data_IF_289711656871
#
_entry.id   IF_289711656871
#
_cell.length_a   1.000
_cell.length_b   1.000
_cell.length_c   1.000
_cell.angle_alpha   90.00
_cell.angle_beta   90.00
_cell.angle_gamma   90.00
#
_symmetry.space_group_name_H-M   'P 1'
#
loop_
_entity.id
_entity.type
_entity.pdbx_description
1 polymer ?
#
# COMPACT_ATOMS: atom_id res chain seq x y z
N UNK A 1 7.34 21.79 10.70
CA UNK A 1 7.44 20.85 9.75
C UNK A 1 5.77 20.07 9.31
N UNK A 2 5.76 19.64 8.27
CA UNK A 2 4.48 19.13 7.63
C UNK A 2 3.91 18.43 8.59
N UNK A 3 2.73 17.89 9.09
CA UNK A 3 2.14 16.93 9.54
C UNK A 3 1.58 16.20 8.65
N UNK A 4 1.83 14.75 9.10
CA UNK A 4 1.48 13.56 8.14
C UNK A 4 0.26 13.08 8.72
N UNK A 5 -1.31 12.83 7.38
CA UNK A 5 -2.70 12.41 7.75
C UNK A 5 -2.53 10.97 8.17
N UNK A 6 -1.44 9.93 8.14
CA UNK A 6 -1.25 8.70 7.88
C UNK A 6 -0.69 8.42 9.43
N UNK A 7 -0.96 7.28 10.13
CA UNK A 7 -0.07 6.67 11.17
C UNK A 7 1.18 6.22 10.11
N UNK A 8 2.47 6.37 10.94
CA UNK A 8 3.83 5.71 10.53
C UNK A 8 4.42 6.36 8.91
N UNK A 9 3.37 6.85 8.24
CA UNK A 9 3.86 7.66 6.46
C UNK A 9 5.24 7.94 7.09
N UNK A 10 5.97 8.33 8.35
CA UNK A 10 7.35 8.78 8.21
C UNK A 10 8.05 7.62 7.75
N UNK A 11 8.02 6.53 8.58
CA UNK A 11 8.59 5.19 9.11
C UNK A 11 8.27 4.53 7.42
N UNK A 12 7.43 4.50 6.78
CA UNK A 12 7.51 3.75 5.47
C UNK A 12 8.14 4.73 4.74
N UNK A 13 8.38 6.14 4.67
CA UNK A 13 9.14 7.12 3.62
C UNK A 13 10.41 6.66 3.70
N UNK A 14 10.80 6.62 5.25
CA UNK A 14 12.28 6.45 5.33
C UNK A 14 12.77 5.34 5.00
N UNK A 15 12.15 4.37 5.24
CA UNK A 15 12.33 2.92 4.56
C UNK A 15 12.12 2.51 3.52
N UNK A 16 11.46 2.95 2.46
CA UNK A 16 11.39 3.33 1.05
C UNK A 16 12.84 4.14 0.52
N UNK A 17 13.11 5.14 1.21
CA UNK A 17 14.17 6.07 0.71
C UNK A 17 15.22 5.07 0.94
N UNK A 18 15.71 4.21 2.15
CA UNK A 18 16.73 3.71 2.31
C UNK A 18 16.78 2.30 1.12
N UNK A 19 15.97 1.88 1.20
CA UNK A 19 16.12 0.76 0.16
C UNK A 19 16.08 1.08 -1.40
N UNK A 20 15.25 2.17 -1.75
CA UNK A 20 15.13 2.72 -2.90
C UNK A 20 15.86 3.88 -3.92
N UNK A 21 16.51 4.79 -2.78
CA UNK A 21 16.74 6.27 -2.79
C UNK A 21 15.17 7.25 -2.87
N UNK A 22 14.39 6.54 -3.02
CA UNK A 22 13.21 7.51 -2.65
C UNK A 22 11.75 7.15 -2.08
N UNK A 23 11.72 8.36 -0.98
CA UNK A 23 10.52 7.99 -0.26
C UNK A 23 8.68 7.83 -0.71
N UNK A 24 8.34 7.86 -1.73
CA UNK A 24 7.07 7.93 -2.51
C UNK A 24 7.03 7.86 -3.59
N UNK A 25 5.83 7.38 -4.17
CA UNK A 25 5.87 7.10 -5.45
C UNK A 25 6.50 6.61 -6.85
N UNK A 26 7.00 5.43 -6.00
CA UNK A 26 8.25 4.46 -6.71
C UNK A 26 7.45 3.72 -7.81
N UNK A 27 7.80 3.80 -9.13
CA UNK A 27 7.79 2.67 -9.91
C UNK A 27 8.95 1.59 -10.18
N UNK A 28 8.36 0.22 -10.24
CA UNK A 28 9.23 -0.88 -10.10
C UNK A 28 8.87 -1.43 -11.67
N UNK A 29 8.29 -1.20 -12.41
CA UNK A 29 7.67 -1.85 -13.64
C UNK A 29 8.75 -2.30 -14.47
N UNK A 30 10.07 -1.56 -14.71
CA UNK A 30 11.15 -1.20 -15.65
C UNK A 30 11.92 -2.42 -14.67
N UNK A 31 12.30 -2.94 -13.67
CA UNK A 31 13.14 -3.96 -12.87
C UNK A 31 13.68 -2.99 -11.83
N UNK A 32 13.45 -1.81 -12.32
CA UNK A 32 14.39 -0.61 -11.39
C UNK A 32 13.57 0.31 -10.66
N UNK A 33 13.86 0.69 -9.71
CA UNK A 33 13.18 2.01 -9.01
C UNK A 33 13.31 3.01 -9.56
N UNK A 34 12.25 3.83 -9.98
CA UNK A 34 12.42 4.87 -10.27
C UNK A 34 11.14 6.17 -10.11
N UNK A 35 11.45 7.63 -9.86
CA UNK A 35 10.43 8.04 -9.48
C UNK A 35 10.43 9.56 -10.06
N UNK A 36 9.64 9.78 -10.36
CA UNK A 36 8.81 10.88 -11.28
C UNK A 36 7.21 11.59 -10.87
N UNK A 37 7.74 12.74 -10.29
CA UNK A 37 6.25 13.42 -9.68
C UNK A 37 5.67 13.66 -11.00
N UNK A 38 4.10 13.67 -11.02
CA UNK A 38 3.26 13.89 -11.82
C UNK A 38 3.25 12.80 -12.40
N UNK A 39 3.78 11.46 -12.92
CA UNK A 39 4.19 10.33 -13.52
C UNK A 39 3.77 8.80 -12.38
N UNK A 40 4.48 9.02 -11.56
CA UNK A 40 4.56 7.48 -10.85
C UNK A 40 3.28 7.69 -9.41
N UNK A 41 3.03 8.69 -9.11
CA UNK A 41 1.56 8.82 -8.07
C UNK A 41 0.07 8.11 -8.18
N UNK A 42 -0.03 7.95 -7.27
CA UNK A 42 -1.23 6.96 -7.37
C UNK A 42 -2.29 7.31 -7.90
N UNK A 43 -2.78 8.95 -7.99
CA UNK A 43 -4.19 9.45 -8.13
C UNK A 43 -3.54 9.63 -9.96
N UNK A 44 -2.62 10.38 -10.06
CA UNK A 44 -2.34 10.12 -11.78
C UNK A 44 -2.09 8.85 -12.47
N UNK A 45 -1.74 7.72 -12.05
CA UNK A 45 -1.67 6.43 -12.21
C UNK A 45 -3.11 5.65 -12.59
N UNK A 46 -4.05 6.11 -11.82
CA UNK A 46 -5.40 6.01 -12.06
C UNK A 46 -6.20 6.84 -12.45
N UNK A 47 -6.13 7.96 -13.14
CA UNK A 47 -6.67 8.86 -13.92
C UNK A 47 -6.03 8.65 -14.82
N UNK A 48 -5.22 7.96 -15.16
CA UNK A 48 -5.10 7.48 -16.70
C UNK A 48 -5.33 5.93 -17.15
N UNK A 49 -5.81 5.51 -16.12
CA UNK A 49 -6.18 4.23 -16.13
C UNK A 49 -4.94 2.72 -16.40
N UNK A 50 -3.95 3.51 -15.74
CA UNK A 50 -2.89 2.06 -15.92
C UNK A 50 -2.99 0.88 -14.96
N UNK A 51 -3.09 1.09 -13.89
CA UNK A 51 -3.30 -0.11 -13.22
C UNK A 51 -4.39 -1.04 -13.58
N UNK A 52 -3.88 -2.18 -13.52
CA UNK A 52 -4.73 -3.59 -13.53
C UNK A 52 -5.52 -4.13 -12.39
N UNK A 53 -4.60 -3.60 -10.75
CA UNK A 53 -5.08 -4.51 -9.41
C UNK A 53 -4.96 -3.33 -8.56
N UNK A 54 -5.38 -3.11 -7.61
CA UNK A 54 -4.93 -2.21 -6.70
C UNK A 54 -5.27 -2.86 -5.34
N UNK A 55 -3.83 -2.40 -4.35
CA UNK A 55 -3.76 -2.87 -3.39
C UNK A 55 -3.93 -2.15 -1.95
N UNK A 56 -4.79 -1.67 -0.96
CA UNK A 56 -4.71 -0.37 -0.48
C UNK A 56 -4.58 -0.75 1.10
N UNK A 57 -3.52 -0.11 1.89
CA UNK A 57 -3.09 -0.49 3.04
C UNK A 57 -3.20 0.85 4.22
N UNK A 58 -4.42 0.35 4.93
CA UNK A 58 -4.64 1.60 6.32
C UNK A 58 -5.03 3.02 5.50
N UNK A 59 -5.43 3.02 4.15
CA UNK A 59 -6.00 4.76 3.43
C UNK A 59 -7.18 4.27 3.14
N UNK A 60 -8.11 5.11 2.92
CA UNK A 60 -9.19 5.40 2.15
C UNK A 60 -9.49 6.42 0.83
N UNK A 61 -8.62 5.77 -0.77
CA UNK A 61 -8.64 6.40 -1.41
C UNK A 61 -10.25 7.07 -1.59
N UNK A 62 -10.90 5.59 -1.83
CA UNK A 62 -12.63 6.36 -2.66
C UNK A 62 -13.05 7.14 -1.66
N UNK A 63 -12.94 7.59 -0.46
CA UNK A 63 -13.30 8.89 0.54
C UNK A 63 -12.35 10.64 0.01
N UNK A 64 -10.97 9.93 -0.58
CA UNK A 64 -10.05 11.04 -0.38
C UNK A 64 -9.22 11.27 -1.69
N UNK A 65 -9.82 10.55 -3.22
CA UNK A 65 -9.23 10.98 -4.56
C UNK A 65 -10.02 11.41 -5.23
N UNK A 66 -9.54 12.03 -6.25
CA UNK A 66 -10.33 13.04 -6.83
C UNK A 66 -11.26 11.81 -7.86
N UNK A 67 -12.57 12.75 -8.55
CA UNK A 67 -14.04 11.63 -9.05
C UNK A 67 -13.19 10.80 -10.37
N UNK A 68 -12.15 11.35 -11.03
CA UNK A 68 -11.37 10.22 -12.27
C UNK A 68 -10.82 9.38 -11.90
N UNK A 69 -9.70 9.80 -10.89
CA UNK A 69 -9.23 8.39 -9.94
C UNK A 69 -10.00 7.21 -9.62
N UNK A 70 -11.31 7.71 -8.61
CA UNK A 70 -11.98 6.88 -8.28
C UNK A 70 -12.61 6.33 -8.85
N UNK A 71 -13.26 6.52 -10.57
CA UNK A 71 -14.00 5.74 -11.50
C UNK A 71 -12.72 5.11 -11.87
N UNK A 72 -11.66 4.79 -12.38
CA UNK A 72 -10.85 3.60 -12.26
C UNK A 72 -11.13 2.45 -11.35
N UNK A 73 -10.92 3.58 -10.47
CA UNK A 73 -10.54 2.13 -8.58
C UNK A 73 -11.69 1.42 -8.77
N UNK A 74 -12.74 2.25 -9.12
CA UNK A 74 -14.22 1.10 -9.28
C UNK A 74 -14.29 0.06 -10.41
N UNK A 75 -13.43 -0.27 -11.46
CA UNK A 75 -13.69 -0.76 -11.85
C UNK A 75 -12.55 -1.98 -12.40
N UNK A 76 -11.26 -2.31 -11.53
CA UNK A 76 -10.61 -3.14 -11.39
C UNK A 76 -10.88 -3.33 -9.85
N UNK A 77 -10.03 -5.05 -9.52
CA UNK A 77 -10.14 -5.41 -8.45
C UNK A 77 -9.16 -5.09 -7.44
N UNK A 78 -10.07 -4.49 -6.33
CA UNK A 78 -8.58 -3.78 -5.19
C UNK A 78 -9.37 -5.17 -3.63
N UNK A 79 -8.02 -4.79 -3.72
CA UNK A 79 -7.52 -5.76 -2.29
C UNK A 79 -7.09 -4.44 -1.08
N UNK A 80 -8.20 -4.58 0.16
CA UNK A 80 -7.98 -3.59 1.13
C UNK A 80 -7.26 -4.38 2.67
N UNK A 81 -6.54 -4.00 2.88
CA UNK A 81 -5.84 -3.76 4.19
C UNK A 81 -6.53 -2.91 5.50
N UNK A 82 -7.40 -2.55 6.26
CA UNK A 82 -7.32 -1.89 6.99
C UNK A 82 -8.75 -2.44 8.52
N UNK A 83 -8.60 -1.10 9.43
CA UNK A 83 -9.09 -1.21 10.39
C UNK A 83 -10.29 -1.02 10.32
N UNK A 84 -10.74 -0.14 9.41
CA UNK A 84 -11.73 0.70 9.59
C UNK A 84 -12.81 0.24 8.19
N UNK A 85 -14.42 0.28 8.18
CA UNK A 85 -15.41 0.45 7.03
C UNK A 85 -15.31 1.58 6.57
N UNK A 86 -14.97 1.93 5.41
CA UNK A 86 -15.00 3.19 4.57
C UNK A 86 -15.60 2.78 3.02
N UNK A 87 -15.43 4.35 2.41
CA UNK A 87 -15.84 4.03 1.02
C UNK A 87 -15.16 3.48 0.10
N UNK A 88 -13.71 3.04 0.71
CA UNK A 88 -12.96 2.30 -0.12
C UNK A 88 -13.50 0.98 -0.10
N UNK A 89 -13.59 0.57 1.40
CA UNK A 89 -14.12 -0.98 1.49
C UNK A 89 -15.69 -1.44 0.84
N UNK A 90 -16.37 -0.41 0.74
CA UNK A 90 -17.68 -0.87 0.08
C UNK A 90 -17.19 -0.78 -1.79
N UNK A 91 -15.90 -0.41 -2.46
CA UNK A 91 -15.07 -0.63 -3.72
C UNK A 91 -14.67 -1.99 -3.61
N UNK A 92 -13.92 -2.32 -2.53
CA UNK A 92 -12.88 -3.55 -2.67
C UNK A 92 -13.57 -5.00 -2.98
N UNK A 93 -13.19 -5.75 -3.30
CA UNK A 93 -13.45 -7.42 -3.66
C UNK A 93 -12.88 -8.18 -2.68
N UNK A 94 -11.77 -7.55 -2.21
CA UNK A 94 -11.23 -8.61 -1.25
C UNK A 94 -10.56 -7.78 0.08
N UNK A 95 -11.51 -7.56 1.56
CA UNK A 95 -11.39 -7.30 2.70
C UNK A 95 -10.34 -7.58 3.51
N UNK A 96 -9.07 -7.67 3.95
CA UNK A 96 -8.78 -8.16 4.86
C UNK A 96 -8.38 -7.57 6.19
N UNK A 97 -8.94 -8.13 6.91
CA UNK A 97 -8.82 -7.28 8.56
C UNK A 97 -7.95 -7.20 9.30
N UNK A 98 -7.07 -6.20 9.13
CA UNK A 98 -6.12 -5.62 10.18
C UNK A 98 -6.03 -5.51 11.52
N UNK A 99 -4.69 -5.17 12.38
CA UNK A 99 -4.39 -5.34 13.81
C UNK A 99 -3.85 -3.80 14.04
N UNK A 100 -4.97 -2.97 15.24
CA UNK A 100 -4.45 -2.12 15.48
C UNK A 100 -3.16 -2.16 15.98
N UNK A 101 -1.83 -1.47 15.60
CA UNK A 101 -0.92 -1.39 16.21
C UNK A 101 -0.65 -0.38 17.33
N UNK A 102 0.37 -0.95 18.40
CA UNK A 102 0.31 -0.17 19.38
C UNK A 102 -1.23 -0.64 20.40
N UNK A 103 -1.90 -1.21 20.21
CA UNK A 103 -3.37 -1.97 20.99
C UNK A 103 -3.74 -3.15 20.85
N UNK A 104 -3.44 -3.54 19.54
CA UNK A 104 -3.52 -5.09 19.42
C UNK A 104 -2.81 -5.88 19.28
N UNK A 105 -1.26 -4.95 18.47
CA UNK A 105 0.11 -5.85 18.35
C UNK A 105 0.94 -4.28 18.70
N UNK A 106 1.89 -5.34 18.60
CA UNK A 106 3.12 -4.74 18.82
C UNK A 106 4.32 -4.18 17.54
N UNK A 107 4.55 -2.94 17.69
CA UNK A 107 5.07 -2.74 16.39
C UNK A 107 6.06 -1.18 16.55
N UNK A 108 7.07 -0.80 15.93
CA UNK A 108 7.76 0.42 15.75
C UNK A 108 7.33 0.99 14.60
N UNK A 109 7.51 2.67 15.39
CA UNK A 109 6.62 3.62 14.55
C UNK A 109 7.70 4.45 14.78
N UNK A 110 7.63 5.48 13.39
CA UNK A 110 8.49 6.40 13.07
C UNK A 110 7.89 7.77 13.67
N UNK A 111 8.20 8.40 14.53
CA UNK A 111 7.93 10.25 14.70
C UNK A 111 8.30 11.00 13.40
N UNK A 112 7.43 11.67 13.28
CA UNK A 112 7.61 13.28 12.14
C UNK A 112 9.33 13.76 12.16
N UNK A 113 9.90 13.67 13.69
CA UNK A 113 11.70 13.83 13.49
C UNK A 113 12.54 12.58 13.31
N UNK A 114 11.89 11.61 12.67
CA UNK A 114 12.42 10.45 12.29
C UNK A 114 12.87 9.81 13.44
N UNK A 115 12.30 9.66 15.08
CA UNK A 115 12.53 9.09 16.59
C UNK A 115 11.80 7.85 16.07
N UNK A 116 12.48 6.22 16.17
CA UNK A 116 11.81 5.67 16.77
C UNK A 116 11.00 5.30 17.96
N UNK A 117 9.83 4.77 18.08
CA UNK A 117 9.45 4.77 19.14
C UNK A 117 8.64 2.78 18.94
N UNK A 118 9.08 2.31 20.42
CA UNK A 118 8.98 1.00 20.16
C UNK A 118 6.92 0.78 20.91
N UNK A 119 6.07 0.50 20.33
CA UNK A 119 4.76 0.38 20.94
C UNK A 119 4.21 -0.85 21.15
N UNK A 120 3.87 -1.08 22.70
CA UNK A 120 3.56 -2.42 22.75
C UNK A 120 2.06 -2.85 22.58
N UNK A 121 1.92 -3.99 22.29
CA UNK A 121 0.17 -4.71 22.37
C UNK A 121 -0.10 -4.41 24.08
N UNK A 122 -1.44 -4.01 24.13
CA UNK A 122 -2.24 -3.24 25.61
C UNK A 122 -3.44 -4.94 25.27
N UNK A 123 -4.13 -4.92 24.49
CA UNK A 123 -4.97 -6.08 24.61
C UNK A 123 -5.06 -7.44 22.84
N UNK A 124 -5.31 -7.72 23.27
CA UNK A 124 -5.75 -9.28 22.33
C UNK A 124 -6.80 -8.34 21.46
N UNK A 125 -5.71 -8.91 20.05
CA UNK A 125 -6.73 -8.75 18.70
C UNK A 125 -8.03 -9.68 18.89
N UNK A 126 -9.06 -9.24 17.88
CA UNK A 126 -10.24 -10.43 17.47
C UNK A 126 -9.26 -11.60 16.43
N UNK A 127 -9.69 -12.45 16.97
CA UNK A 127 -9.60 -13.96 15.94
C UNK A 127 -9.63 -13.97 14.45
N UNK A 128 -10.61 -12.72 13.78
CA UNK A 128 -10.65 -12.39 12.41
C UNK A 128 -9.67 -11.98 12.35
N UNK A 129 -8.66 -10.45 12.88
CA UNK A 129 -7.63 -9.85 12.54
C UNK A 129 -6.37 -10.75 12.58
N UNK A 130 -5.65 -10.15 11.50
CA UNK A 130 -4.11 -10.43 11.62
C UNK A 130 -3.55 -9.08 11.67
N UNK A 131 -1.87 -9.17 11.90
CA UNK A 131 -0.74 -8.42 11.74
C UNK A 131 -0.36 -7.79 10.10
N UNK A 132 -0.22 -6.73 9.80
CA UNK A 132 -0.17 -6.42 8.24
C UNK A 132 1.17 -7.16 7.80
N UNK A 133 1.91 -7.15 8.74
CA UNK A 133 2.97 -8.10 8.24
C UNK A 133 2.94 -9.45 8.12
N UNK A 134 2.11 -10.14 8.65
CA UNK A 134 1.50 -11.30 8.72
C UNK A 134 0.67 -11.67 7.21
N UNK A 135 0.25 -10.68 7.23
CA UNK A 135 -1.01 -10.88 5.68
C UNK A 135 -0.30 -10.12 4.58
N UNK A 136 0.77 -9.25 4.45
CA UNK A 136 1.50 -9.00 3.38
C UNK A 136 2.33 -10.33 3.51
N UNK A 137 2.78 -10.71 4.27
CA UNK A 137 4.08 -12.06 4.09
C UNK A 137 3.38 -13.46 3.43
N UNK A 138 2.06 -13.49 3.95
CA UNK A 138 1.05 -14.55 3.32
C UNK A 138 0.46 -14.10 1.90
N UNK A 139 0.42 -13.53 1.16
CA UNK A 139 0.32 -12.77 -0.35
C UNK A 139 1.25 -13.11 -1.09
N UNK A 140 2.46 -12.47 -0.35
CA UNK A 140 4.07 -12.35 -0.83
C UNK A 140 4.18 -13.97 -0.87
N UNK A 141 3.94 -14.64 0.13
CA UNK A 141 4.60 -16.55 -0.43
C UNK A 141 3.24 -17.16 -1.00
N UNK A 142 1.91 -16.80 -1.08
CA UNK A 142 0.74 -17.59 -1.87
C UNK A 142 1.33 -16.54 -3.51
N UNK A 143 1.51 -15.60 -4.08
CA UNK A 143 1.95 -15.11 -5.34
C UNK A 143 3.04 -15.63 -5.71
N UNK A 144 4.47 -15.59 -5.00
CA UNK A 144 5.46 -16.97 -4.81
C UNK A 144 5.15 -18.50 -5.37
N UNK A 145 4.32 -19.09 -4.78
CA UNK A 145 3.93 -20.09 -5.35
C UNK A 145 3.09 -20.33 -6.72
N UNK A 146 2.35 -19.42 -6.50
CA UNK A 146 1.84 -19.24 -8.16
C UNK A 146 2.38 -18.87 -8.96
N UNK A 147 3.61 -17.93 -8.95
CA UNK A 147 4.66 -17.70 -9.96
C UNK A 147 5.56 -18.70 -10.47
N UNK A 148 5.24 -19.92 -10.94
CA UNK A 148 5.97 -20.97 -11.17
C UNK A 148 7.84 -20.58 -11.45
N UNK A 149 8.27 -19.61 -11.45
CA UNK A 149 9.77 -18.70 -11.49
C UNK A 149 9.49 -18.05 -10.53
N UNK A 150 10.77 -18.33 -9.19
CA UNK A 150 10.65 -17.47 -8.19
C UNK A 150 12.08 -16.55 -8.48
N UNK A 151 11.68 -14.86 -8.43
CA UNK A 151 12.43 -13.77 -8.22
C UNK A 151 12.72 -13.55 -10.09
N UNK A 152 11.77 -13.66 -11.16
CA UNK A 152 11.58 -12.75 -12.48
C UNK A 152 10.93 -11.41 -12.13
N UNK A 153 11.31 -10.53 -12.41
CA UNK A 153 10.52 -9.31 -11.70
C UNK A 153 9.78 -9.10 -13.20
N UNK A 154 8.64 -8.63 -12.79
CA UNK A 154 7.36 -8.65 -14.28
C UNK A 154 8.00 -7.58 -15.33
N UNK A 155 8.13 -8.68 -16.29
CA UNK A 155 8.80 -7.87 -17.88
C UNK A 155 7.91 -6.71 -17.70
N UNK A 156 8.09 -5.74 -17.87
CA UNK A 156 7.48 -4.22 -17.94
C UNK A 156 6.96 -4.35 -19.42
N UNK A 157 5.84 -4.37 -19.71
CA UNK A 157 5.38 -4.39 -20.96
C UNK A 157 4.38 -2.72 -21.01
N UNK A 158 5.38 -2.24 -22.00
CA UNK A 158 4.34 -0.88 -22.19
C UNK A 158 2.94 -0.86 -22.71
N UNK A 159 2.47 0.13 -21.77
CA UNK A 159 1.23 0.35 -22.15
C UNK A 159 0.84 0.56 -23.66
N UNK A 160 0.38 0.08 -24.28
CA UNK A 160 0.14 0.61 -26.15
C UNK A 160 -0.35 1.78 -25.55
N UNK A 161 -1.30 2.24 -24.78
CA UNK A 161 -1.95 3.31 -25.02
C UNK A 161 -0.94 5.14 -25.06
N UNK A 162 0.31 4.47 -24.19
CA UNK A 162 1.26 5.73 -23.95
C UNK A 162 2.23 5.90 -25.07
N UNK A 163 1.76 5.92 -26.28
CA UNK A 163 2.54 6.38 -28.05
C UNK A 163 1.64 7.71 -27.85
#
# INVERSE_FOLDING_TARGET
TPMRGHFNVNGFNIFMAYETGFAFGVDFCRGYARYMLGETNTIDLLTRKEPDVFMVIAADPGAHFPNGANQHLANIPVMQIDLHWGPTTELADVVLPGSFIAVECAGTSYRMDGVPIYMKKAIDKPETCRDDEWIIREIKERVMKLRKEPNVAPKYVPNPAAE
#
